data_IF_165797910375
#
_entry.id   IF_165797910375
#
_cell.length_a   1.000
_cell.length_b   1.000
_cell.length_c   1.000
_cell.angle_alpha   90.00
_cell.angle_beta   90.00
_cell.angle_gamma   90.00
#
_symmetry.space_group_name_H-M   'P 1'
#
loop_
_entity.id
_entity.type
_entity.pdbx_description
1 polymer ?
#
# COMPACT_ATOMS: atom_id res chain seq x y z
N UNK A 1 -32.23 -29.43 -8.77
CA UNK A 1 -33.08 -27.62 -7.75
C UNK A 1 -32.33 -26.53 -8.06
N UNK A 2 -32.90 -25.67 -9.47
CA UNK A 2 -32.14 -24.55 -9.62
C UNK A 2 -32.89 -23.56 -8.53
N UNK A 3 -31.60 -23.37 -7.64
CA UNK A 3 -31.76 -22.15 -7.03
C UNK A 3 -32.55 -20.44 -7.35
N UNK A 4 -33.47 -20.27 -6.90
CA UNK A 4 -33.98 -19.25 -6.99
C UNK A 4 -33.23 -18.00 -7.62
N UNK A 5 -33.36 -17.17 -8.73
CA UNK A 5 -32.82 -15.95 -9.47
C UNK A 5 -32.76 -15.41 -7.88
N UNK A 6 -31.35 -14.72 -7.30
CA UNK A 6 -31.18 -13.52 -6.66
C UNK A 6 -31.88 -12.37 -6.85
N UNK A 7 -32.27 -11.65 -6.23
CA UNK A 7 -33.11 -10.63 -5.81
C UNK A 7 -32.00 -9.20 -6.34
N UNK A 8 -33.21 -8.02 -6.89
CA UNK A 8 -32.64 -6.92 -7.54
C UNK A 8 -31.39 -6.00 -6.80
N UNK A 9 -31.81 -6.13 -5.17
CA UNK A 9 -30.93 -5.72 -4.62
C UNK A 9 -29.69 -6.46 -3.61
N UNK A 10 -29.65 -7.49 -3.80
CA UNK A 10 -28.54 -8.89 -3.58
C UNK A 10 -27.48 -8.40 -4.98
N UNK A 11 -28.08 -8.59 -6.05
CA UNK A 11 -27.27 -8.28 -7.03
C UNK A 11 -26.24 -7.37 -7.33
N UNK A 12 -26.94 -6.10 -6.71
CA UNK A 12 -26.69 -5.31 -6.77
C UNK A 12 -25.22 -4.38 -5.93
N UNK A 13 -25.60 -5.22 -4.33
CA UNK A 13 -24.85 -5.48 -3.02
C UNK A 13 -23.61 -6.36 -3.65
N UNK A 14 -23.76 -7.44 -4.23
CA UNK A 14 -22.71 -8.44 -4.60
C UNK A 14 -21.83 -7.75 -5.81
N UNK A 15 -22.20 -7.16 -6.76
CA UNK A 15 -21.29 -6.08 -7.25
C UNK A 15 -20.91 -5.43 -6.71
N UNK A 16 -20.99 -4.44 -6.24
CA UNK A 16 -20.77 -3.68 -5.23
C UNK A 16 -19.14 -3.82 -4.72
N UNK A 17 -19.40 -5.04 -3.95
CA UNK A 17 -18.66 -6.02 -3.11
C UNK A 17 -17.72 -6.06 -3.53
N UNK A 18 -17.99 -6.43 -4.71
CA UNK A 18 -16.61 -7.27 -5.77
C UNK A 18 -15.73 -6.30 -5.87
N UNK A 19 -16.73 -5.02 -6.89
CA UNK A 19 -15.82 -4.15 -7.18
C UNK A 19 -14.02 -3.24 -6.23
N UNK A 20 -14.67 -3.57 -5.13
CA UNK A 20 -13.55 -2.60 -4.01
C UNK A 20 -13.08 -3.74 -2.68
N UNK A 21 -11.77 -3.90 -2.70
CA UNK A 21 -11.32 -4.16 -1.65
C UNK A 21 -11.47 -3.57 -0.14
N UNK A 22 -11.56 -4.28 0.64
CA UNK A 22 -11.87 -3.87 1.89
C UNK A 22 -11.03 -2.77 2.75
N UNK A 23 -9.92 -2.57 1.96
CA UNK A 23 -9.04 -1.75 1.98
C UNK A 23 -9.51 -0.36 1.65
N UNK A 24 -10.01 -0.48 0.22
CA UNK A 24 -10.90 0.83 -0.34
C UNK A 24 -12.10 1.55 0.47
N UNK A 25 -12.69 0.69 0.90
CA UNK A 25 -13.93 1.21 2.07
C UNK A 25 -13.29 1.90 2.95
N UNK A 26 -12.41 1.01 3.70
CA UNK A 26 -11.81 1.91 4.89
C UNK A 26 -11.49 3.52 4.59
N UNK A 27 -10.70 3.71 3.42
CA UNK A 27 -10.40 4.80 2.98
C UNK A 27 -11.64 5.84 2.64
N UNK A 28 -12.71 5.28 1.37
CA UNK A 28 -13.70 5.70 1.34
C UNK A 28 -14.26 6.52 2.50
N UNK A 29 -14.82 5.65 3.53
CA UNK A 29 -15.27 5.89 4.67
C UNK A 29 -14.63 6.73 5.54
N UNK A 30 -13.08 7.04 5.58
CA UNK A 30 -12.48 8.14 6.56
C UNK A 30 -12.37 9.47 5.74
N UNK A 31 -12.31 9.58 4.15
CA UNK A 31 -12.75 10.70 3.65
C UNK A 31 -13.88 11.48 3.61
N UNK A 32 -14.82 10.28 3.81
CA UNK A 32 -16.20 11.02 3.86
C UNK A 32 -16.55 11.57 5.19
N UNK A 33 -15.77 11.04 6.22
CA UNK A 33 -15.89 11.26 8.10
C UNK A 33 -14.98 12.88 7.88
N UNK A 34 -13.84 12.87 7.56
CA UNK A 34 -13.14 14.33 7.59
C UNK A 34 -14.00 15.18 6.90
N UNK A 35 -14.38 14.71 5.39
CA UNK A 35 -15.25 16.26 4.94
C UNK A 35 -16.66 16.24 5.70
N UNK A 36 -17.53 15.44 6.25
CA UNK A 36 -18.70 16.13 7.38
C UNK A 36 -17.74 16.59 8.29
N UNK A 37 -17.04 16.32 8.89
CA UNK A 37 -16.43 17.47 10.19
C UNK A 37 -15.77 18.70 9.67
N UNK A 38 -15.39 18.64 9.05
CA UNK A 38 -15.00 20.03 8.06
C UNK A 38 -16.01 20.66 7.73
N UNK A 39 -16.85 20.06 7.26
CA UNK A 39 -18.54 20.56 6.70
C UNK A 39 -19.38 21.49 8.26
N UNK A 40 -19.03 20.56 9.02
CA UNK A 40 -19.93 20.99 11.14
C UNK A 40 -19.18 21.93 11.00
N UNK A 41 -18.26 22.11 10.88
CA UNK A 41 -17.15 23.12 11.57
C UNK A 41 -16.94 24.44 10.89
N UNK A 42 -16.71 24.29 9.72
CA UNK A 42 -17.07 25.99 8.78
C UNK A 42 -18.51 26.09 8.72
N UNK A 43 -19.62 25.53 9.23
CA UNK A 43 -20.96 25.95 9.23
C UNK A 43 -20.93 26.42 10.53
N UNK A 44 -20.49 25.81 11.64
CA UNK A 44 -19.84 26.75 12.74
C UNK A 44 -19.57 28.03 12.57
N UNK A 45 -18.29 27.82 12.05
CA UNK A 45 -17.41 29.36 11.87
C UNK A 45 -18.65 30.12 11.20
N UNK A 46 -18.97 29.47 10.06
CA UNK A 46 -20.21 30.68 9.15
C UNK A 46 -20.87 31.11 10.14
N UNK A 47 -21.74 30.87 11.52
CA UNK A 47 -22.65 31.34 12.08
C UNK A 47 -22.08 31.79 13.49
N UNK A 48 -20.76 31.47 13.99
CA UNK A 48 -20.07 31.88 15.35
C UNK A 48 -19.00 32.43 15.50
N UNK A 49 -18.34 33.09 16.12
CA UNK A 49 -17.38 33.60 16.27
C UNK A 49 -16.08 32.42 16.49
N UNK A 50 -15.18 32.62 15.87
CA UNK A 50 -13.93 31.80 15.51
C UNK A 50 -13.46 31.13 17.22
N UNK A 51 -12.94 31.83 18.20
CA UNK A 51 -12.75 31.74 19.45
C UNK A 51 -13.75 30.82 20.26
N UNK A 52 -14.79 30.18 19.77
CA UNK A 52 -15.59 29.79 20.73
C UNK A 52 -15.34 27.94 20.02
N UNK A 53 -15.17 27.95 18.81
CA UNK A 53 -15.45 27.03 18.16
C UNK A 53 -13.97 25.72 18.42
N UNK A 54 -13.25 26.16 19.00
CA UNK A 54 -11.53 25.36 19.29
C UNK A 54 -12.17 23.46 19.64
N UNK A 55 -13.25 23.37 20.05
CA UNK A 55 -13.32 21.85 19.89
C UNK A 55 -13.16 21.05 18.66
N UNK A 56 -14.49 22.23 17.64
CA UNK A 56 -14.57 21.38 16.34
C UNK A 56 -13.43 21.63 15.40
N UNK A 57 -12.22 22.92 15.89
CA UNK A 57 -10.85 22.31 14.60
C UNK A 57 -10.28 21.44 15.20
N UNK A 58 -10.34 21.30 16.65
CA UNK A 58 -8.83 19.92 17.33
C UNK A 58 -9.53 18.96 16.51
N UNK A 59 -11.60 18.43 16.66
CA UNK A 59 -11.90 17.08 15.82
C UNK A 59 -11.33 17.30 14.34
N UNK A 60 -10.87 18.13 13.85
CA UNK A 60 -11.10 18.45 11.90
C UNK A 60 -9.78 17.74 11.84
N UNK A 61 -8.85 18.16 13.01
CA UNK A 61 -7.14 18.61 13.25
C UNK A 61 -7.12 16.47 12.92
N UNK A 62 -7.80 15.58 14.45
CA UNK A 62 -7.74 14.37 14.74
C UNK A 62 -8.07 13.97 13.91
N UNK A 63 -9.50 14.07 12.47
CA UNK A 63 -9.54 13.05 11.39
C UNK A 63 -8.63 13.32 10.37
N UNK A 64 -7.66 14.79 10.01
CA UNK A 64 -7.17 14.76 9.18
C UNK A 64 -5.83 13.97 9.58
N UNK A 65 -5.17 13.62 10.81
CA UNK A 65 -3.73 12.94 11.24
C UNK A 65 -4.49 11.91 10.84
N UNK A 66 -5.46 10.85 11.04
CA UNK A 66 -6.12 9.82 10.51
C UNK A 66 -5.77 9.05 9.35
N UNK A 67 -6.68 10.39 8.53
CA UNK A 67 -6.71 10.02 6.94
C UNK A 67 -4.86 9.94 6.60
N UNK A 68 -3.85 10.83 6.97
CA UNK A 68 -3.11 10.95 6.74
C UNK A 68 -1.80 9.28 7.04
N UNK A 69 -2.28 8.95 8.70
CA UNK A 69 -1.61 8.06 8.88
C UNK A 69 -2.16 6.79 8.01
N UNK A 70 -3.91 6.58 8.04
CA UNK A 70 -4.28 5.44 7.01
C UNK A 70 -3.31 5.32 5.86
N UNK A 71 -3.66 6.90 5.13
CA UNK A 71 -2.82 6.93 3.74
C UNK A 71 -1.26 6.28 3.87
N UNK A 72 -0.87 6.55 4.67
CA UNK A 72 1.20 6.41 5.10
C UNK A 72 0.88 4.92 5.12
N UNK A 73 0.09 4.00 6.20
CA UNK A 73 0.41 2.41 6.01
C UNK A 73 -0.28 1.89 4.83
N UNK A 74 -0.84 2.45 3.78
CA UNK A 74 -1.33 1.89 2.66
C UNK A 74 -0.22 1.87 1.59
N UNK A 75 0.35 3.39 1.38
CA UNK A 75 1.62 3.77 0.91
C UNK A 75 2.86 2.81 0.93
N UNK A 76 3.14 2.55 2.60
CA UNK A 76 4.11 1.85 3.03
C UNK A 76 4.27 0.01 2.91
N UNK A 77 2.72 -0.63 2.06
CA UNK A 77 2.74 -2.27 1.75
C UNK A 77 3.75 -2.49 0.41
N UNK A 78 4.93 -1.64 -0.02
CA UNK A 78 5.75 -2.06 -1.36
C UNK A 78 7.03 -2.27 -0.58
N UNK A 79 7.56 -2.05 0.80
CA UNK A 79 8.70 -2.64 1.67
C UNK A 79 8.96 -4.36 1.51
N UNK A 80 8.90 -4.71 0.22
CA UNK A 80 9.33 -6.07 -0.16
C UNK A 80 10.57 -6.49 0.39
N UNK A 81 10.81 -6.78 1.89
CA UNK A 81 12.35 -7.35 1.96
C UNK A 81 12.62 -8.68 1.88
N UNK A 82 13.84 -8.71 1.03
CA UNK A 82 14.27 -10.59 0.83
C UNK A 82 15.64 -10.70 1.76
N UNK A 83 15.83 -11.82 1.99
CA UNK A 83 17.05 -12.42 2.31
C UNK A 83 17.55 -13.15 1.05
N UNK A 84 19.14 -12.63 0.55
CA UNK A 84 19.67 -13.94 -0.09
C UNK A 84 19.86 -14.89 0.64
N UNK A 85 19.54 -16.31 -0.09
CA UNK A 85 19.81 -17.63 0.72
C UNK A 85 20.90 -18.47 -0.33
N UNK A 86 21.42 -18.01 -1.21
CA UNK A 86 22.31 -18.88 -2.34
C UNK A 86 23.49 -18.51 -1.80
N UNK A 87 24.29 -19.12 -1.28
CA UNK A 87 26.04 -19.50 -1.06
C UNK A 87 26.55 -17.83 -1.72
N UNK A 88 26.27 -18.10 -2.94
CA UNK A 88 26.51 -16.59 -3.94
C UNK A 88 25.66 -16.51 -5.34
N UNK A 89 25.18 -15.29 -5.63
CA UNK A 89 24.26 -14.84 -6.26
C UNK A 89 24.56 -13.73 -7.20
N UNK A 90 24.37 -13.79 -8.55
CA UNK A 90 24.82 -13.05 -9.25
C UNK A 90 23.66 -11.65 -9.55
N UNK A 91 24.13 -10.90 -9.45
CA UNK A 91 22.57 -9.28 -9.66
C UNK A 91 23.16 -9.12 -11.54
N UNK A 92 22.08 -8.79 -11.63
CA UNK A 92 22.06 -8.52 -13.06
C UNK A 92 21.25 -7.44 -13.68
N UNK A 93 22.11 -6.66 -14.76
CA UNK A 93 21.02 -5.20 -14.90
C UNK A 93 20.04 -5.68 -15.76
N UNK A 94 19.69 -6.79 -16.05
CA UNK A 94 18.11 -6.91 -17.00
C UNK A 94 17.59 -8.43 -16.50
N UNK A 95 16.04 -8.51 -16.53
CA UNK A 95 16.14 -9.76 -16.50
C UNK A 95 16.13 -10.86 -16.80
N UNK A 96 17.06 -11.32 -17.58
CA UNK A 96 17.77 -11.99 -18.23
C UNK A 96 18.75 -12.69 -18.13
N UNK A 97 19.17 -14.30 -18.29
CA UNK A 97 20.20 -14.92 -18.23
C UNK A 97 21.42 -14.65 -19.33
N UNK A 98 21.13 -13.73 -20.06
CA UNK A 98 22.26 -13.37 -21.10
C UNK A 98 22.92 -11.70 -21.00
N UNK A 99 22.29 -10.98 -19.75
CA UNK A 99 22.80 -9.37 -19.28
C UNK A 99 23.42 -9.46 -18.82
N UNK A 100 24.68 -8.57 -18.52
CA UNK A 100 25.92 -7.86 -18.06
C UNK A 100 25.66 -8.47 -16.32
N UNK A 101 26.86 -9.10 -15.87
CA UNK A 101 26.76 -9.12 -14.24
C UNK A 101 27.31 -7.97 -13.70
N UNK A 102 26.21 -6.97 -12.79
CA UNK A 102 26.87 -5.58 -12.26
C UNK A 102 27.68 -5.84 -11.08
N UNK A 103 27.31 -6.54 -9.83
CA UNK A 103 28.03 -7.16 -8.69
C UNK A 103 27.25 -8.37 -8.52
N UNK A 104 28.48 -9.23 -7.00
CA UNK A 104 27.84 -10.26 -6.61
C UNK A 104 27.21 -10.27 -5.39
N UNK A 105 26.09 -10.64 -4.71
CA UNK A 105 25.87 -11.03 -3.11
C UNK A 105 25.86 -12.36 -2.68
N UNK A 106 26.40 -12.55 -1.43
CA UNK A 106 26.13 -13.52 -0.58
C UNK A 106 25.07 -13.68 0.49
N UNK A 107 24.70 -14.55 0.99
CA UNK A 107 24.15 -15.81 1.68
C UNK A 107 24.27 -14.73 2.92
N UNK A 108 22.69 -14.29 3.54
CA UNK A 108 22.43 -13.45 4.59
C UNK A 108 22.38 -11.78 4.32
N UNK A 109 22.76 -11.29 2.83
CA UNK A 109 22.09 -10.45 2.71
C UNK A 109 20.44 -9.70 2.72
N UNK A 110 20.43 -8.73 3.24
CA UNK A 110 18.84 -7.96 3.16
C UNK A 110 18.78 -7.29 2.40
N UNK A 111 17.66 -7.60 1.72
CA UNK A 111 17.81 -6.29 0.33
C UNK A 111 15.86 -5.99 0.07
N UNK A 112 15.94 -4.52 0.00
CA UNK A 112 14.64 -4.54 -0.57
C UNK A 112 14.59 -4.56 -2.01
N UNK A 113 13.11 -5.31 -2.24
CA UNK A 113 12.37 -5.55 -3.16
C UNK A 113 11.52 -4.58 -3.95
N UNK A 114 11.94 -4.60 -5.37
CA UNK A 114 11.19 -3.29 -5.87
C UNK A 114 10.47 -3.96 -6.84
N UNK A 115 10.59 -4.82 -7.50
CA UNK A 115 9.64 -5.38 -8.54
C UNK A 115 9.68 -7.03 -8.76
N UNK A 116 8.94 -7.42 -9.39
CA UNK A 116 8.80 -9.11 -9.29
C UNK A 116 8.23 -9.48 -10.73
N UNK A 117 9.08 -9.31 -11.93
CA UNK A 117 9.49 -10.52 -13.22
C UNK A 117 9.04 -11.57 -13.50
N UNK A 118 8.30 -12.25 -13.47
CA UNK A 118 8.41 -13.83 -14.15
C UNK A 118 9.21 -14.40 -12.90
N UNK A 119 10.63 -15.00 -13.19
CA UNK A 119 11.37 -15.72 -12.14
C UNK A 119 12.60 -15.28 -11.91
N UNK A 120 12.28 -13.94 -12.17
CA UNK A 120 13.45 -12.61 -11.24
C UNK A 120 12.36 -11.69 -10.76
N UNK A 121 13.50 -11.27 -9.49
CA UNK A 121 13.74 -10.16 -8.21
C UNK A 121 14.28 -8.57 -8.66
N UNK A 122 13.78 -7.67 -9.23
CA UNK A 122 14.69 -6.39 -8.70
C UNK A 122 14.90 -6.47 -7.35
N UNK A 123 16.28 -6.29 -7.06
CA UNK A 123 16.21 -5.86 -5.31
C UNK A 123 17.21 -4.96 -5.40
N UNK A 124 17.00 -4.04 -4.60
CA UNK A 124 17.57 -2.76 -4.31
C UNK A 124 19.01 -3.08 -2.48
N UNK A 125 19.71 -2.51 -2.84
CA UNK A 125 21.28 -3.05 -2.18
C UNK A 125 21.02 -0.95 -0.57
N UNK A 126 21.13 -1.23 0.72
CA UNK A 126 21.10 -0.79 1.47
C UNK A 126 22.00 0.82 0.34
N UNK A 127 23.23 0.44 0.15
CA UNK A 127 23.54 1.73 -0.94
C UNK A 127 23.21 2.40 -2.35
N UNK A 128 22.02 1.72 -2.41
CA UNK A 128 21.17 2.58 -3.99
C UNK A 128 21.26 1.49 -4.82
N UNK A 129 22.43 0.91 -4.53
CA UNK A 129 21.95 -0.06 -5.91
C UNK A 129 21.39 -1.32 -6.46
N UNK A 130 20.57 -1.06 -7.66
CA UNK A 130 19.52 -2.09 -7.84
C UNK A 130 20.15 -2.84 -8.91
N UNK A 131 19.90 -4.40 -9.22
CA UNK A 131 20.13 -4.66 -10.04
C UNK A 131 18.81 -5.79 -9.54
N UNK A 132 18.86 -7.21 -10.82
CA UNK A 132 17.93 -8.70 -11.12
C UNK A 132 18.67 -9.65 -10.78
N UNK A 133 17.90 -10.61 -9.25
CA UNK A 133 18.08 -11.79 -9.20
C UNK A 133 17.39 -13.31 -9.08
N UNK A 134 17.65 -13.86 -9.78
CA UNK A 134 16.73 -14.99 -9.81
C UNK A 134 15.82 -15.19 -8.57
N UNK A 135 14.19 -15.66 -8.67
CA UNK A 135 13.74 -15.78 -7.29
C UNK A 135 14.23 -16.76 -6.34
N UNK A 136 14.60 -17.83 -7.18
CA UNK A 136 15.64 -18.96 -6.65
C UNK A 136 16.36 -19.03 -5.72
N UNK A 137 16.91 -17.79 -5.76
CA UNK A 137 18.17 -17.45 -4.92
C UNK A 137 17.72 -16.66 -3.81
N UNK A 138 16.67 -15.93 -3.50
CA UNK A 138 16.24 -14.79 -2.60
C UNK A 138 14.95 -15.58 -2.03
N UNK A 139 14.82 -15.33 -0.64
CA UNK A 139 13.85 -15.58 0.32
C UNK A 139 13.24 -14.19 0.68
N UNK A 140 11.89 -14.10 0.23
CA UNK A 140 10.98 -13.08 0.60
C UNK A 140 10.48 -13.26 2.16
N UNK A 141 10.70 -12.34 2.99
CA UNK A 141 10.39 -12.12 4.41
C UNK A 141 8.69 -10.96 4.28
N UNK A 142 7.97 -12.01 4.62
CA UNK A 142 6.89 -11.29 4.86
C UNK A 142 6.05 -11.10 6.09
#
# INVERSE_FOLDING_TARGET
MDLPEPPLYLKWYLSMKEQFTPSAWINITLFIFLLFSLFVTVNRIVFFSIVQNLRGVILTIFFISLFLTFHSIWTDNSLNLGVIYSPKAEVRSEPNTFSTRLFEVHEGLKVSINQLENDWVEIELLDGKTGWISNDQIRLIQ
#
